data_IF_325420946024
#
_entry.id   IF_325420946024
#
_cell.length_a   1.000
_cell.length_b   1.000
_cell.length_c   1.000
_cell.angle_alpha   90.00
_cell.angle_beta   90.00
_cell.angle_gamma   90.00
#
_symmetry.space_group_name_H-M   'P 1'
#
loop_
_entity.id
_entity.type
_entity.pdbx_description
1 polymer ?
#
# COMPACT_ATOMS: atom_id res chain seq x y z
N UNK A 1 21.09 -44.04 -59.71
CA UNK A 1 20.64 -44.39 -57.88
C UNK A 1 20.60 -43.23 -57.36
N UNK A 2 19.84 -41.99 -57.75
CA UNK A 2 19.71 -40.83 -57.66
C UNK A 2 18.85 -40.55 -55.85
N UNK A 3 19.57 -40.36 -54.78
CA UNK A 3 19.31 -40.01 -53.86
C UNK A 3 18.44 -38.45 -53.45
N UNK A 4 16.86 -38.48 -53.59
CA UNK A 4 16.23 -37.10 -53.27
C UNK A 4 16.37 -37.06 -51.61
N UNK A 5 17.24 -35.57 -50.99
CA UNK A 5 17.04 -35.25 -49.99
C UNK A 5 15.96 -34.39 -49.82
N UNK A 6 15.18 -35.22 -49.11
CA UNK A 6 13.73 -33.85 -48.91
C UNK A 6 14.22 -32.91 -47.25
N UNK A 7 14.78 -31.97 -48.08
CA UNK A 7 14.63 -31.04 -46.81
C UNK A 7 13.42 -30.79 -45.80
N UNK A 8 13.04 -30.79 -44.85
CA UNK A 8 12.29 -30.80 -44.03
C UNK A 8 12.21 -29.65 -43.39
N UNK A 9 11.64 -28.58 -44.06
CA UNK A 9 11.58 -26.83 -43.22
C UNK A 9 10.85 -26.75 -42.43
N UNK A 10 11.40 -27.00 -40.61
CA UNK A 10 11.27 -26.82 -39.50
C UNK A 10 10.65 -25.42 -39.04
N UNK A 11 9.24 -24.71 -40.02
CA UNK A 11 8.63 -23.69 -39.09
C UNK A 11 8.46 -23.79 -37.78
N UNK A 12 9.40 -23.00 -37.22
CA UNK A 12 9.53 -22.48 -35.61
C UNK A 12 8.46 -21.26 -35.83
N UNK A 13 7.39 -22.13 -35.77
CA UNK A 13 5.92 -21.12 -35.46
C UNK A 13 6.52 -20.48 -33.97
N UNK A 14 6.96 -19.05 -34.38
CA UNK A 14 7.09 -17.92 -32.97
C UNK A 14 5.86 -17.11 -32.40
N UNK A 15 5.45 -18.17 -31.72
CA UNK A 15 3.89 -17.93 -31.27
C UNK A 15 4.30 -16.43 -30.20
N UNK A 16 4.21 -15.77 -31.26
CA UNK A 16 3.88 -14.34 -29.95
C UNK A 16 2.99 -14.24 -29.12
N UNK A 17 3.37 -14.35 -27.93
CA UNK A 17 2.22 -14.27 -26.99
C UNK A 17 1.27 -13.05 -26.71
N UNK A 18 0.32 -13.12 -27.83
CA UNK A 18 -0.84 -12.06 -27.54
C UNK A 18 -0.80 -11.79 -26.04
N UNK A 19 -0.89 -10.34 -25.65
CA UNK A 19 -0.95 -10.03 -24.01
C UNK A 19 -2.64 -10.42 -24.00
N UNK A 20 -2.29 -11.24 -22.86
CA UNK A 20 -3.84 -11.21 -21.96
C UNK A 20 -4.86 -10.00 -22.18
N UNK A 21 -5.92 -10.06 -22.11
CA UNK A 21 -7.03 -9.17 -21.81
C UNK A 21 -6.74 -8.35 -20.51
N UNK A 22 -6.31 -8.94 -19.46
CA UNK A 22 -5.80 -8.59 -17.96
C UNK A 22 -4.73 -7.46 -18.67
N UNK A 23 -3.63 -7.89 -19.03
CA UNK A 23 -2.50 -7.78 -19.58
C UNK A 23 -3.08 -6.17 -20.33
N UNK A 24 -3.18 -6.29 -21.68
CA UNK A 24 -3.89 -5.06 -22.52
C UNK A 24 -4.72 -4.03 -21.28
N UNK A 25 -5.54 -4.18 -20.59
CA UNK A 25 -6.18 -3.21 -19.93
C UNK A 25 -5.09 -2.37 -19.23
N UNK A 26 -4.37 -3.34 -18.15
CA UNK A 26 -3.16 -2.90 -17.81
C UNK A 26 -2.45 -2.21 -18.29
N UNK A 27 -1.47 -2.17 -20.13
CA UNK A 27 -0.96 -1.50 -20.10
C UNK A 27 -1.89 -0.27 -21.02
N UNK A 28 -3.38 0.02 -21.05
CA UNK A 28 -4.17 0.82 -21.32
C UNK A 28 -4.22 1.85 -20.15
N UNK A 29 -4.17 1.37 -18.73
CA UNK A 29 -4.24 2.11 -17.51
C UNK A 29 -3.13 3.07 -17.62
N UNK A 30 -1.66 1.75 -17.73
CA UNK A 30 -0.51 2.64 -17.84
C UNK A 30 -0.07 3.94 -18.58
N UNK A 31 -0.63 3.73 -19.75
CA UNK A 31 -0.73 5.03 -20.51
C UNK A 31 -1.62 5.92 -20.33
N UNK A 32 -2.68 5.99 -19.27
CA UNK A 32 -3.45 6.93 -18.97
C UNK A 32 -4.81 7.22 -19.97
N UNK A 33 -4.86 5.61 -20.82
CA UNK A 33 -6.16 5.31 -21.42
C UNK A 33 -6.97 4.90 -20.46
N UNK A 34 -7.77 5.16 -19.58
CA UNK A 34 -8.59 4.55 -18.49
C UNK A 34 -9.88 4.05 -18.98
N UNK A 35 -10.14 4.56 -19.69
CA UNK A 35 -11.59 4.50 -20.36
C UNK A 35 -11.02 2.92 -21.35
N UNK A 36 -10.54 2.78 -22.09
CA UNK A 36 -10.22 1.61 -22.30
C UNK A 36 -10.23 0.56 -21.68
N UNK A 37 -9.33 0.94 -20.23
CA UNK A 37 -8.77 0.28 -19.17
C UNK A 37 -9.95 0.20 -18.35
N UNK A 38 -11.50 0.45 -18.62
CA UNK A 38 -12.06 0.58 -17.59
C UNK A 38 -13.25 -0.55 -18.41
N UNK A 39 -13.37 -0.26 -19.71
CA UNK A 39 -14.06 -1.43 -20.75
C UNK A 39 -13.36 -2.79 -20.67
N UNK A 40 -12.55 -2.73 -20.54
CA UNK A 40 -12.16 -4.00 -20.84
C UNK A 40 -11.99 -5.03 -19.54
N UNK A 41 -11.76 -4.18 -18.28
CA UNK A 41 -12.07 -4.52 -16.81
C UNK A 41 -13.26 -4.81 -16.44
N UNK A 42 -14.38 -4.48 -17.26
CA UNK A 42 -15.78 -4.39 -17.48
C UNK A 42 -16.06 -6.21 -17.37
N UNK A 43 -15.54 -6.23 -19.13
CA UNK A 43 -16.04 -7.33 -19.48
C UNK A 43 -15.55 -8.63 -18.63
N UNK A 44 -14.46 -8.52 -17.95
CA UNK A 44 -13.35 -9.65 -17.39
C UNK A 44 -14.05 -9.49 -15.96
N UNK A 45 -14.22 -8.49 -14.98
CA UNK A 45 -15.10 -8.56 -14.22
C UNK A 45 -16.60 -9.03 -14.22
N UNK A 46 -17.06 -9.42 -15.16
CA UNK A 46 -18.55 -9.87 -15.35
C UNK A 46 -17.96 -10.92 -15.74
N UNK A 47 -17.25 -11.61 -16.01
CA UNK A 47 -16.86 -13.04 -16.21
C UNK A 47 -16.35 -13.60 -15.12
N UNK A 48 -15.95 -12.98 -13.97
CA UNK A 48 -15.99 -13.44 -12.84
C UNK A 48 -14.29 -13.39 -12.68
N UNK A 49 -13.80 -12.44 -12.72
CA UNK A 49 -11.89 -12.46 -12.95
C UNK A 49 -11.90 -11.57 -11.83
N UNK A 50 -10.99 -11.90 -10.37
CA UNK A 50 -10.90 -10.96 -9.46
C UNK A 50 -9.85 -10.01 -9.01
N UNK A 51 -8.96 -9.99 -10.23
CA UNK A 51 -8.30 -9.06 -10.63
C UNK A 51 -8.78 -7.95 -11.08
N UNK A 52 -9.15 -8.33 -12.34
CA UNK A 52 -10.15 -7.48 -13.14
C UNK A 52 -11.01 -6.34 -12.03
N UNK A 53 -11.61 -7.10 -11.51
CA UNK A 53 -13.08 -6.84 -10.24
C UNK A 53 -12.11 -5.93 -9.17
N UNK A 54 -10.80 -6.08 -9.05
CA UNK A 54 -10.08 -4.98 -8.33
C UNK A 54 -9.60 -3.81 -8.97
N UNK A 55 -8.79 -4.01 -10.28
CA UNK A 55 -8.32 -3.42 -10.63
C UNK A 55 -9.76 -2.02 -11.48
N UNK A 56 -10.77 -2.57 -11.68
CA UNK A 56 -11.98 -2.21 -12.07
C UNK A 56 -12.26 -0.72 -10.89
N UNK A 57 -12.45 -1.65 -9.20
CA UNK A 57 -12.64 -0.48 -8.45
C UNK A 57 -11.50 0.61 -8.13
N UNK A 58 -10.06 0.32 -8.50
CA UNK A 58 -9.15 1.19 -8.30
C UNK A 58 -9.49 2.04 -9.17
N UNK A 59 -9.60 2.09 -10.54
CA UNK A 59 -10.40 2.83 -11.64
C UNK A 59 -10.99 3.66 -11.54
N UNK A 60 -12.26 3.19 -10.69
CA UNK A 60 -13.42 4.04 -10.01
C UNK A 60 -13.11 4.88 -8.66
N UNK A 61 -12.37 4.21 -7.99
CA UNK A 61 -12.38 4.85 -6.88
C UNK A 61 -11.36 6.28 -6.98
N UNK A 62 -10.35 5.75 -7.77
CA UNK A 62 -9.09 7.06 -8.17
C UNK A 62 -9.64 7.98 -8.84
N UNK A 63 -10.96 7.73 -9.58
CA UNK A 63 -11.90 8.42 -11.02
C UNK A 63 -11.72 9.55 -11.49
N UNK A 64 -11.70 11.11 -9.81
CA UNK A 64 -11.03 12.22 -10.50
C UNK A 64 -9.94 12.44 -11.25
N UNK A 65 -8.87 11.31 -10.99
CA UNK A 65 -7.72 11.79 -11.38
C UNK A 65 -7.48 10.73 -12.94
N UNK A 66 -8.56 9.77 -13.28
CA UNK A 66 -8.47 9.40 -14.61
C UNK A 66 -9.83 9.54 -15.29
N UNK A 67 -10.52 10.94 -14.65
CA UNK A 67 -11.54 10.96 -16.05
C UNK A 67 -12.76 10.32 -16.27
N UNK A 68 -13.00 9.55 -14.81
CA UNK A 68 -14.12 8.69 -15.17
C UNK A 68 -15.19 8.80 -14.12
N UNK A 69 -16.67 8.60 -14.62
CA UNK A 69 -17.27 9.13 -13.45
C UNK A 69 -17.15 7.86 -12.27
N UNK A 70 -17.45 8.66 -11.09
CA UNK A 70 -17.07 7.98 -9.60
C UNK A 70 -18.51 7.75 -9.06
N UNK A 71 -18.43 6.22 -8.50
CA UNK A 71 -19.87 6.33 -7.84
C UNK A 71 -19.30 5.38 -6.71
N UNK A 72 -18.88 5.94 -5.72
CA UNK A 72 -18.82 5.61 -4.33
C UNK A 72 -19.39 3.79 -3.82
N UNK A 73 -20.77 3.73 -4.05
CA UNK A 73 -21.43 2.96 -4.33
C UNK A 73 -20.81 0.90 -5.01
N UNK A 74 -21.06 1.67 -6.31
CA UNK A 74 -20.30 0.56 -7.07
C UNK A 74 -18.80 0.30 -7.09
N UNK A 75 -17.98 1.50 -6.38
CA UNK A 75 -16.76 1.35 -5.98
C UNK A 75 -16.81 0.25 -4.53
N UNK A 76 -17.55 0.20 -3.46
CA UNK A 76 -17.70 -0.18 -2.21
C UNK A 76 -18.28 -1.98 -2.57
N UNK A 77 -19.47 -2.15 -3.63
CA UNK A 77 -19.84 -2.84 -4.38
C UNK A 77 -18.69 -4.35 -4.66
N UNK A 78 -17.92 -3.43 -5.78
CA UNK A 78 -16.73 -4.19 -6.64
C UNK A 78 -15.73 -4.54 -5.13
N UNK A 79 -15.26 -3.89 -4.43
CA UNK A 79 -14.15 -4.07 -3.01
C UNK A 79 -14.79 -5.01 -2.14
N UNK A 80 -16.37 -4.88 -1.78
CA UNK A 80 -17.00 -6.47 -1.12
C UNK A 80 -16.67 -7.34 -1.42
N UNK A 81 -16.88 -7.71 -2.92
CA UNK A 81 -17.14 -9.05 -3.75
C UNK A 81 -15.52 -9.33 -4.11
N UNK A 82 -14.73 -8.08 -3.83
CA UNK A 82 -12.89 -9.05 -4.18
C UNK A 82 -12.75 -9.17 -2.76
N UNK A 83 -12.81 -8.39 -1.57
CA UNK A 83 -12.35 -8.21 -0.30
C UNK A 83 -12.74 -9.69 0.56
N UNK A 84 -14.17 -10.15 0.08
CA UNK A 84 -15.27 -11.53 0.01
C UNK A 84 -13.96 -12.72 0.23
N UNK A 85 -12.94 -12.36 -1.57
CA UNK A 85 -11.74 -13.82 -1.63
C UNK A 85 -10.57 -13.42 -0.75
N UNK A 86 -10.30 -12.80 0.06
CA UNK A 86 -9.37 -12.68 1.23
C UNK A 86 -8.34 -11.45 0.21
N UNK A 87 -8.06 -11.33 -0.75
CA UNK A 87 -7.37 -9.96 -1.60
C UNK A 87 -7.37 -9.23 -0.88
N UNK A 88 -5.32 -9.16 -0.03
CA UNK A 88 -5.26 -8.22 0.43
C UNK A 88 -5.73 -6.38 0.88
N UNK A 89 -5.37 -6.50 -1.03
CA UNK A 89 -5.13 -4.95 -1.05
C UNK A 89 -6.79 -4.53 -1.34
N UNK A 90 -7.66 -5.59 -1.54
CA UNK A 90 -8.66 -4.77 -1.56
C UNK A 90 -9.66 -4.78 -0.41
N UNK A 91 -9.36 -5.76 0.64
CA UNK A 91 -9.44 -5.51 1.93
C UNK A 91 -8.94 -4.05 2.73
N UNK A 92 -7.85 -3.57 2.29
CA UNK A 92 -6.93 -2.39 2.47
C UNK A 92 -7.71 -1.00 2.10
N UNK A 93 -8.18 -1.30 0.54
CA UNK A 93 -8.86 0.09 -0.29
C UNK A 93 -10.60 0.01 0.56
N UNK A 94 -11.48 -0.90 0.94
CA UNK A 94 -12.53 -1.19 1.38
C UNK A 94 -12.65 -0.92 2.81
N UNK A 95 -11.56 -1.01 3.71
CA UNK A 95 -11.19 -0.12 4.79
C UNK A 95 -10.92 0.98 4.58
N UNK A 96 -10.29 1.76 3.58
CA UNK A 96 -9.87 3.36 3.29
C UNK A 96 -11.67 4.08 3.19
N UNK A 97 -12.39 3.37 2.62
CA UNK A 97 -13.84 3.71 2.33
C UNK A 97 -14.87 3.81 3.63
N UNK A 98 -14.50 2.84 4.34
CA UNK A 98 -15.14 2.48 5.64
C UNK A 98 -14.86 3.67 6.82
N UNK A 99 -13.28 3.41 7.01
CA UNK A 99 -12.66 4.39 7.84
C UNK A 99 -13.20 6.18 7.01
N UNK A 100 -13.09 5.82 5.90
CA UNK A 100 -13.29 7.47 5.60
C UNK A 100 -12.29 8.13 5.09
N UNK A 101 -10.76 7.43 4.93
CA UNK A 101 -9.82 8.05 4.57
C UNK A 101 -9.10 7.60 3.21
N UNK A 102 -10.22 7.77 2.31
CA UNK A 102 -9.82 8.07 1.02
C UNK A 102 -8.65 9.23 0.34
N UNK A 103 -8.64 10.25 1.03
CA UNK A 103 -8.11 11.45 0.91
C UNK A 103 -6.63 11.37 2.16
N UNK A 104 -6.77 10.68 2.91
CA UNK A 104 -5.58 10.57 4.16
C UNK A 104 -6.54 10.23 5.06
N UNK A 105 -5.84 9.54 6.06
CA UNK A 105 -6.97 9.20 7.46
C UNK A 105 -6.89 10.32 8.67
N UNK A 106 -8.19 10.64 8.98
CA UNK A 106 -8.40 11.64 10.03
C UNK A 106 -8.69 11.27 11.21
N UNK A 107 -7.95 10.92 11.80
CA UNK A 107 -8.24 10.05 13.35
C UNK A 107 -8.75 11.08 14.43
N UNK A 108 -9.24 12.50 14.13
CA UNK A 108 -8.79 13.11 14.91
C UNK A 108 -10.78 13.51 14.58
N UNK A 109 -10.88 13.43 13.45
CA UNK A 109 -12.59 13.00 12.46
C UNK A 109 -13.41 11.83 13.45
N UNK A 110 -12.52 10.45 13.33
CA UNK A 110 -12.83 9.42 13.60
C UNK A 110 -13.31 9.22 14.82
N UNK A 111 -12.00 10.17 16.09
CA UNK A 111 -12.85 9.76 16.99
C UNK A 111 -13.97 11.10 17.70
N UNK A 112 -14.38 11.87 17.44
CA UNK A 112 -15.25 12.57 17.46
C UNK A 112 -16.52 12.30 17.92
N UNK A 113 -16.94 10.51 16.97
CA UNK A 113 -18.10 10.51 16.97
C UNK A 113 -18.11 8.91 17.45
N UNK A 114 -19.30 8.29 17.73
CA UNK A 114 -19.38 6.84 18.44
C UNK A 114 -19.16 6.05 17.23
N UNK A 115 -18.27 4.86 17.51
CA UNK A 115 -17.85 3.68 16.53
C UNK A 115 -18.95 3.53 15.96
N UNK A 116 -18.87 3.32 14.63
CA UNK A 116 -20.03 2.66 13.58
C UNK A 116 -19.42 1.30 13.19
N UNK A 117 -20.33 0.26 13.09
CA UNK A 117 -20.06 -1.19 12.66
C UNK A 117 -18.76 -0.78 11.39
N UNK A 118 -19.61 0.06 10.17
CA UNK A 118 -18.22 0.51 9.21
C UNK A 118 -16.72 0.63 9.92
N UNK A 119 -16.76 1.30 10.69
CA UNK A 119 -15.82 1.49 11.50
C UNK A 119 -15.15 0.52 11.61
N UNK A 120 -15.88 -0.46 12.71
CA UNK A 120 -14.92 -1.52 13.39
C UNK A 120 -14.69 -2.58 12.40
N UNK A 121 -15.59 -2.80 11.45
CA UNK A 121 -15.22 -3.53 9.86
C UNK A 121 -13.67 -2.83 9.26
N UNK A 122 -13.78 -1.81 9.31
CA UNK A 122 -12.63 -0.90 8.66
C UNK A 122 -11.23 -1.30 9.38
N UNK A 123 -11.39 -0.94 10.73
CA UNK A 123 -10.25 -1.55 11.40
C UNK A 123 -9.96 -3.18 11.02
N UNK A 124 -10.87 -3.58 11.04
CA UNK A 124 -10.63 -5.42 11.56
C UNK A 124 -9.93 -5.90 9.85
N UNK A 125 -10.49 -5.03 8.92
CA UNK A 125 -10.22 -5.58 7.12
C UNK A 125 -8.67 -4.61 7.22
N UNK A 126 -8.57 -4.06 7.46
CA UNK A 126 -6.84 -3.07 8.05
C UNK A 126 -6.31 -3.92 8.53
N UNK A 127 -6.40 -4.54 9.38
CA UNK A 127 -5.89 -5.05 10.44
C UNK A 127 -5.37 -6.76 9.50
N UNK A 128 -6.62 -7.43 8.38
CA UNK A 128 -6.21 -8.85 7.64
C UNK A 128 -5.32 -8.11 6.44
N UNK A 129 -5.64 -7.00 5.98
CA UNK A 129 -4.48 -6.77 5.06
C UNK A 129 -2.88 -6.28 5.56
N UNK A 130 -2.78 -5.73 6.37
CA UNK A 130 -1.63 -5.42 7.22
C UNK A 130 -0.66 -6.53 7.93
N UNK A 131 -1.41 -8.01 8.18
CA UNK A 131 -0.92 -9.23 8.72
C UNK A 131 -0.68 -9.70 6.91
N UNK A 132 -1.60 -9.86 6.01
CA UNK A 132 -1.38 -9.95 4.85
C UNK A 132 0.04 -9.72 4.08
N UNK A 133 0.70 -8.40 4.46
CA UNK A 133 1.62 -7.78 3.88
C UNK A 133 1.75 -6.52 3.50
N UNK A 134 0.91 -5.79 3.21
CA UNK A 134 0.80 -4.97 2.92
C UNK A 134 1.14 -3.70 3.33
N UNK A 135 2.11 -3.18 2.80
CA UNK A 135 3.19 -2.15 3.59
C UNK A 135 2.18 -0.67 4.18
N UNK A 136 1.29 -0.38 3.10
CA UNK A 136 0.35 0.83 3.37
C UNK A 136 -0.88 0.33 4.43
N UNK A 137 -1.23 -0.60 4.67
CA UNK A 137 -2.04 -0.96 5.45
C UNK A 137 -1.39 -0.95 6.92
N UNK A 138 0.05 -1.62 6.71
CA UNK A 138 0.60 -1.76 7.95
C UNK A 138 0.81 -0.50 8.40
N UNK A 139 1.36 1.02 7.80
CA UNK A 139 1.54 1.74 8.13
C UNK A 139 0.60 2.68 8.56
N UNK A 140 -0.72 2.40 8.45
CA UNK A 140 -1.96 3.43 8.57
C UNK A 140 -2.26 2.23 10.12
N UNK A 141 -2.13 0.92 10.07
CA UNK A 141 -2.44 0.29 10.93
C UNK A 141 -1.64 1.00 12.31
N UNK A 142 -0.33 0.97 12.00
CA UNK A 142 0.73 1.78 13.17
C UNK A 142 0.14 3.02 13.56
N UNK A 143 -0.10 3.71 12.51
CA UNK A 143 -0.92 5.58 13.01
C UNK A 143 -2.18 4.95 14.17
N UNK A 144 -3.25 4.12 13.97
CA UNK A 144 -4.47 3.89 14.12
C UNK A 144 -3.95 3.44 15.62
N UNK A 145 -2.76 2.59 16.41
CA UNK A 145 -2.80 2.21 17.56
C UNK A 145 -1.63 3.35 18.36
N UNK A 146 -1.25 4.69 17.27
CA UNK A 146 0.00 5.31 17.79
C UNK A 146 -1.74 6.20 18.56
N UNK A 147 -2.33 6.50 17.97
CA UNK A 147 -3.52 7.47 18.23
C UNK A 147 -4.49 6.86 19.09
N UNK A 148 -4.92 5.94 18.71
CA UNK A 148 -6.24 4.64 19.42
C UNK A 148 -7.28 5.59 18.53
N UNK A 149 -8.32 4.74 18.51
CA UNK A 149 -9.70 4.64 18.11
C UNK A 149 -10.72 4.16 18.80
N UNK A 150 -11.59 5.43 18.95
CA UNK A 150 -12.53 5.52 19.87
C UNK A 150 -13.10 4.34 19.92
N UNK A 151 -13.76 3.85 20.92
CA UNK A 151 -14.66 2.62 21.04
C UNK A 151 -13.94 1.40 19.80
N UNK A 152 -13.12 1.33 19.35
CA UNK A 152 -12.60 0.43 18.64
C UNK A 152 -10.96 -0.20 19.20
N UNK A 153 -10.38 0.76 18.88
CA UNK A 153 -9.20 0.78 19.18
C UNK A 153 -8.23 1.22 20.07
N UNK A 154 -7.92 0.33 21.14
CA UNK A 154 -6.80 1.33 22.12
C UNK A 154 -5.61 1.44 21.28
N UNK A 155 -4.83 2.74 22.66
CA UNK A 155 -3.71 3.41 22.04
C UNK A 155 -3.23 2.12 22.40
N UNK A 156 -1.61 1.72 21.69
CA UNK A 156 -0.74 1.07 21.83
C UNK A 156 0.53 1.29 21.33
N UNK A 157 1.28 1.92 21.62
CA UNK A 157 3.07 2.66 21.27
C UNK A 157 3.59 1.05 21.39
N UNK A 158 3.76 -0.04 21.72
CA UNK A 158 4.72 -1.36 21.32
C UNK A 158 4.11 -1.45 19.73
N UNK A 159 2.60 -1.61 19.60
CA UNK A 159 2.00 -2.15 18.53
C UNK A 159 2.10 -1.13 17.03
N UNK A 160 2.43 -0.07 17.68
CA UNK A 160 2.80 0.95 17.01
C UNK A 160 3.58 1.13 16.21
N UNK A 161 4.87 1.14 16.93
CA UNK A 161 6.42 0.54 16.64
C UNK A 161 6.35 -0.90 15.69
N UNK A 162 6.04 -1.98 16.03
CA UNK A 162 5.92 -2.98 15.58
C UNK A 162 5.64 -3.11 14.23
N UNK A 163 4.32 -2.54 13.87
CA UNK A 163 3.91 -1.86 12.78
C UNK A 163 4.30 -0.95 11.97
N UNK A 164 4.63 0.17 12.33
CA UNK A 164 5.68 1.26 11.89
C UNK A 164 7.17 0.44 11.31
N UNK A 165 7.37 0.18 11.84
CA UNK A 165 9.04 -1.03 10.87
C UNK A 165 8.47 -2.02 9.77
N UNK A 166 7.42 -2.74 10.06
CA UNK A 166 7.31 -3.26 9.84
C UNK A 166 6.92 -2.91 8.00
N UNK A 167 6.17 -1.47 8.16
CA UNK A 167 5.87 -0.57 7.09
C UNK A 167 7.32 -0.15 6.04
N UNK A 168 8.02 0.48 7.11
CA UNK A 168 9.08 0.78 6.53
C UNK A 168 10.27 -0.18 6.31
N UNK A 169 9.94 -0.96 6.23
CA UNK A 169 11.21 -2.04 5.29
C UNK A 169 10.06 -2.06 3.44
N UNK A 170 9.65 -1.32 3.49
CA UNK A 170 8.75 -1.20 1.94
C UNK A 170 8.61 -0.33 1.26
N UNK A 171 8.34 0.82 2.55
CA UNK A 171 7.95 2.31 2.31
C UNK A 171 9.52 3.11 2.66
N UNK A 172 9.66 3.83 1.61
CA UNK A 172 11.35 5.18 2.15
C UNK A 172 10.52 6.07 3.18
N UNK A 173 9.55 6.74 2.82
CA UNK A 173 9.16 7.56 3.82
C UNK A 173 8.64 7.25 5.08
N UNK A 174 8.57 5.48 5.36
CA UNK A 174 8.15 5.43 6.41
C UNK A 174 9.20 5.09 7.40
N UNK A 175 10.30 4.47 6.66
CA UNK A 175 11.42 4.01 6.87
C UNK A 175 12.41 5.58 7.61
N UNK A 176 12.63 6.44 6.82
CA UNK A 176 12.63 7.63 7.03
C UNK A 176 12.34 8.29 8.45
N UNK A 177 10.75 8.41 8.82
CA UNK A 177 9.73 8.75 9.94
C UNK A 177 10.27 7.69 11.51
N UNK A 178 10.52 6.35 11.05
CA UNK A 178 10.63 5.51 11.74
C UNK A 178 12.51 5.62 12.58
N UNK A 179 13.71 6.09 11.99
CA UNK A 179 14.77 6.86 12.21
C UNK A 179 14.62 7.77 12.90
N UNK A 180 13.86 8.82 12.52
CA UNK A 180 13.70 10.30 13.10
C UNK A 180 12.76 9.71 14.85
N UNK A 181 12.09 8.52 15.12
CA UNK A 181 11.21 8.60 15.81
C UNK A 181 12.30 7.93 16.95
N UNK A 182 13.81 6.93 16.53
CA UNK A 182 14.60 6.47 17.34
C UNK A 182 15.73 7.20 17.83
N UNK A 183 16.11 8.01 16.69
CA UNK A 183 16.67 9.57 16.84
C UNK A 183 16.21 10.40 17.93
N UNK A 184 15.10 10.52 18.31
CA UNK A 184 14.03 11.59 18.98
C UNK A 184 13.88 11.22 20.19
N UNK A 185 13.66 9.75 19.98
CA UNK A 185 12.52 9.22 21.18
C UNK A 185 11.20 9.83 21.45
N UNK A 186 10.45 10.55 20.19
CA UNK A 186 9.56 10.75 20.03
C UNK A 186 8.44 9.86 19.67
N UNK A 187 7.14 10.15 19.81
CA UNK A 187 6.03 8.93 19.71
C UNK A 187 5.79 7.89 19.97
N UNK A 188 6.54 7.87 21.32
CA UNK A 188 6.57 6.40 22.13
C UNK A 188 7.92 5.27 21.64
N UNK A 189 8.80 5.98 21.12
CA UNK A 189 9.95 5.14 20.61
C UNK A 189 10.69 5.49 21.34
N UNK A 190 11.74 4.44 21.85
CA UNK A 190 12.82 4.20 22.54
C UNK A 190 14.08 5.63 21.98
N UNK A 191 14.84 6.05 22.22
CA UNK A 191 15.66 6.62 21.93
C UNK A 191 16.64 5.51 21.58
N UNK A 192 17.28 5.21 20.21
CA UNK A 192 18.27 4.08 19.64
C UNK A 192 19.22 4.69 18.41
N UNK A 193 20.36 5.15 18.85
CA UNK A 193 20.61 6.02 17.64
C UNK A 193 21.39 4.94 16.47
N UNK A 194 21.69 3.50 17.36
CA UNK A 194 22.07 2.21 15.90
C UNK A 194 20.82 2.00 14.85
N UNK A 195 19.74 2.07 15.81
CA UNK A 195 18.25 1.98 14.92
C UNK A 195 18.14 2.99 13.86
N UNK A 196 18.38 4.46 14.66
CA UNK A 196 17.84 5.80 14.02
C UNK A 196 19.17 5.42 12.90
N UNK A 197 20.42 5.36 12.55
CA UNK A 197 21.02 5.36 11.67
C UNK A 197 20.57 4.08 10.78
N UNK A 198 20.40 2.42 11.10
CA UNK A 198 19.53 2.11 10.41
C UNK A 198 18.35 2.02 9.55
N UNK A 199 17.13 2.87 10.07
CA UNK A 199 15.90 2.97 9.27
C UNK A 199 16.52 4.40 8.41
N UNK A 200 17.55 5.25 8.61
CA UNK A 200 17.66 6.14 7.47
C UNK A 200 18.70 5.92 6.31
N UNK A 201 19.34 4.53 6.78
CA UNK A 201 19.76 4.08 5.52
C UNK A 201 18.82 3.60 4.47
N UNK A 202 17.65 2.49 5.15
CA UNK A 202 16.95 1.67 5.02
C UNK A 202 16.18 2.87 4.02
N UNK A 203 15.85 3.82 4.43
CA UNK A 203 15.33 4.59 3.76
C UNK A 203 15.93 5.56 2.81
N UNK A 204 16.97 5.62 2.15
CA UNK A 204 17.87 5.89 1.36
C UNK A 204 18.12 4.80 0.39
N UNK A 205 18.12 3.55 0.96
CA UNK A 205 18.05 2.51 -0.26
C UNK A 205 16.35 2.05 -0.96
N UNK A 206 15.62 2.67 -0.40
CA UNK A 206 14.27 2.54 -1.27
C UNK A 206 13.93 3.39 -1.92
N UNK A 207 14.66 4.85 -1.58
CA UNK A 207 14.34 5.89 -2.38
C UNK A 207 15.83 7.05 -2.41
N UNK A 208 16.42 6.95 -2.66
CA UNK A 208 18.00 8.40 -2.84
C UNK A 208 17.74 9.32 -2.67
N UNK A 209 16.79 9.87 -2.76
CA UNK A 209 16.10 11.33 -2.23
C UNK A 209 15.96 11.51 -0.98
N UNK A 210 15.73 10.41 0.01
CA UNK A 210 15.76 10.48 1.51
C UNK A 210 17.48 10.37 1.92
N UNK A 211 17.74 11.15 2.99
CA UNK A 211 18.99 11.24 3.50
C UNK A 211 19.95 10.25 3.88
N UNK A 212 21.05 9.51 4.28
CA UNK A 212 21.44 8.45 4.48
C UNK A 212 21.61 8.85 5.92
N UNK A 213 21.66 9.66 6.52
CA UNK A 213 21.75 10.21 7.70
C UNK A 213 21.23 11.89 8.62
N UNK A 214 20.58 11.80 9.56
CA UNK A 214 20.08 12.31 10.27
C UNK A 214 20.24 14.38 9.91
N UNK A 215 19.51 15.46 9.30
CA UNK A 215 20.03 16.22 9.58
C UNK A 215 20.62 17.56 10.81
N UNK A 216 20.48 16.73 11.50
CA UNK A 216 20.88 17.26 13.43
C UNK A 216 21.59 15.45 13.71
N UNK A 217 22.74 15.57 13.55
CA UNK A 217 23.31 14.22 14.56
C UNK A 217 22.81 14.29 16.09
N UNK A 218 21.68 13.74 16.82
CA UNK A 218 21.49 14.01 17.57
C UNK A 218 22.62 12.83 18.28
N UNK A 219 22.87 11.97 17.81
CA UNK A 219 23.07 10.74 17.68
C UNK A 219 24.78 10.79 18.25
N UNK A 220 25.40 11.78 17.88
CA UNK A 220 26.92 12.34 17.95
C UNK A 220 27.28 12.01 19.53
N UNK A 221 28.33 11.98 20.52
CA UNK A 221 28.95 11.64 21.24
C UNK A 221 28.85 13.05 22.04
N UNK A 222 28.02 13.70 22.63
CA UNK A 222 27.98 15.23 23.35
C UNK A 222 29.57 15.19 23.81
N UNK A 223 30.46 15.76 22.57
CA UNK A 223 31.70 16.16 23.44
C UNK A 223 31.55 17.04 24.44
N UNK A 224 32.35 16.04 25.82
CA UNK A 224 32.13 16.23 27.02
C UNK A 224 33.13 18.09 27.04
N UNK A 225 32.38 18.96 27.20
CA UNK A 225 32.31 20.03 27.44
C UNK A 225 33.53 20.28 28.35
N UNK A 226 34.75 20.56 27.86
CA UNK A 226 35.81 21.04 28.62
C UNK A 226 35.49 22.05 29.40
N UNK A 227 35.46 21.86 31.11
CA UNK A 227 35.27 22.33 31.73
C UNK A 227 36.45 23.44 31.83
N UNK A 228 36.88 24.88 31.80
CA UNK A 228 37.60 25.16 32.04
C UNK A 228 37.73 26.01 33.48
#
# INVERSE_FOLDING_TARGET
MKRLLTLTLALAACASFAATPLEQAKAAAERGDFKEAERIWTELAKAGDAKAQYNLALVKYYGKDSGLPTDDAEVRALLEKVAAQNIPEAQYHLALLLLDAKHGLNITALNKTPATDARKRGVELLTRAAEAGVPEAQAMLAALYHHGVKDVLEKDNGKHIAWQEKAAEKIAYTAYLTGEGYETGLEGFPADCEKAKYWYQKAHDLDANYPQSPSRDLCAPKTASAKK
#
